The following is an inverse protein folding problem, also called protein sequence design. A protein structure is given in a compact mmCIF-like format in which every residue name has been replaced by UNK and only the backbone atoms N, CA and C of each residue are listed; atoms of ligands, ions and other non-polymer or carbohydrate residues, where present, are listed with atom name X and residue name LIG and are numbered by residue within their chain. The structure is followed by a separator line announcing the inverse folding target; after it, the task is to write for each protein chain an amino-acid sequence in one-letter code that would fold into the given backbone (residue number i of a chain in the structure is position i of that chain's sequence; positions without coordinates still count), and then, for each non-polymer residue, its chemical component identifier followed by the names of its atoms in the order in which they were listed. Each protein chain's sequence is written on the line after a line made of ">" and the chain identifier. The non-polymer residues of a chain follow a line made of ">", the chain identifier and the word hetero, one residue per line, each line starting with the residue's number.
data_IF_055376749553
#
_entry.id   IF_055376749553
#
_cell.length_a   1.000
_cell.length_b   1.000
_cell.length_c   1.000
_cell.angle_alpha   90.00
_cell.angle_beta   90.00
_cell.angle_gamma   90.00
#
_symmetry.space_group_name_H-M   'P 1'
#
loop_
_entity.id
_entity.type
_entity.pdbx_description
1 polymer ?
#
# COMPACT_ATOMS: atom_id res chain seq x y z
N UNK A 1 45.61 -24.42 -6.79
CA UNK A 1 44.91 -23.48 -6.70
C UNK A 1 43.46 -22.96 -7.86
N UNK A 2 42.56 -23.32 -6.70
CA UNK A 2 41.35 -23.13 -6.79
C UNK A 2 40.22 -23.91 -6.71
N UNK A 3 39.50 -23.84 -5.56
CA UNK A 3 39.02 -24.85 -4.80
C UNK A 3 37.86 -24.66 -5.15
N UNK A 4 36.75 -25.60 -5.60
CA UNK A 4 35.42 -25.72 -5.42
C UNK A 4 34.54 -24.90 -4.53
N UNK A 5 33.40 -25.26 -4.40
CA UNK A 5 32.14 -25.11 -3.82
C UNK A 5 31.36 -23.18 -3.38
N UNK A 6 30.33 -23.52 -3.66
CA UNK A 6 29.21 -24.50 -3.02
C UNK A 6 27.75 -24.17 -3.96
N UNK A 7 27.45 -24.73 -4.42
CA UNK A 7 25.33 -24.64 -4.64
C UNK A 7 24.96 -23.86 -3.28
N UNK A 8 23.81 -23.23 -3.10
CA UNK A 8 23.06 -22.57 -2.33
C UNK A 8 21.46 -22.24 -3.28
N UNK A 9 21.31 -23.67 -3.74
CA UNK A 9 20.02 -23.94 -4.11
C UNK A 9 19.41 -23.70 -2.57
N UNK A 10 19.01 -22.51 -1.62
CA UNK A 10 18.08 -22.49 -0.26
C UNK A 10 16.12 -22.40 -1.13
N UNK A 11 15.86 -23.22 -1.06
CA UNK A 11 14.45 -23.80 -1.31
C UNK A 11 13.94 -23.31 -0.08
N UNK A 12 13.38 -22.16 -0.36
CA UNK A 12 12.57 -21.23 1.13
C UNK A 12 11.00 -21.65 0.33
N UNK A 13 10.34 -22.50 1.15
CA UNK A 13 8.92 -23.07 1.25
C UNK A 13 7.96 -21.56 0.29
N UNK A 14 7.09 -22.48 0.32
CA UNK A 14 5.73 -21.90 -1.02
C UNK A 14 4.94 -21.33 0.32
N UNK A 15 4.95 -19.90 0.05
CA UNK A 15 3.74 -19.00 0.67
C UNK A 15 3.75 -17.56 -0.06
N UNK A 16 2.93 -17.15 -0.69
CA UNK A 16 2.64 -15.67 -1.59
C UNK A 16 4.02 -15.59 -2.35
N UNK A 17 4.04 -15.42 -3.82
CA UNK A 17 4.50 -15.26 -4.71
C UNK A 17 3.31 -14.61 -5.79
N UNK A 18 3.25 -13.24 -5.89
CA UNK A 18 2.23 -12.52 -6.80
C UNK A 18 3.21 -12.92 -8.02
N UNK A 19 2.52 -13.41 -8.91
CA UNK A 19 2.58 -13.59 -10.53
C UNK A 19 3.22 -12.43 -10.76
N UNK A 20 3.69 -12.83 -12.23
CA UNK A 20 4.42 -11.67 -13.33
C UNK A 20 3.44 -11.04 -13.73
N UNK A 21 2.32 -11.60 -14.09
CA UNK A 21 1.09 -10.90 -14.85
C UNK A 21 1.04 -9.51 -13.74
N UNK A 22 0.22 -10.19 -12.60
CA UNK A 22 -0.27 -9.75 -11.02
C UNK A 22 0.48 -8.54 -10.70
N UNK A 23 2.07 -8.87 -10.73
CA UNK A 23 3.04 -7.47 -10.72
C UNK A 23 2.77 -6.51 -11.67
N UNK A 24 3.05 -6.84 -12.92
CA UNK A 24 2.48 -6.31 -14.06
C UNK A 24 1.30 -5.20 -13.96
N UNK A 25 0.30 -6.00 -13.34
CA UNK A 25 -1.21 -5.29 -13.37
C UNK A 25 -1.18 -4.22 -12.29
N UNK A 26 -0.77 -4.45 -11.30
CA UNK A 26 -0.52 -3.41 -9.95
C UNK A 26 0.58 -2.79 -10.28
N UNK A 27 1.43 -2.56 -11.22
CA UNK A 27 2.50 -1.68 -11.47
C UNK A 27 2.09 -0.48 -12.49
N UNK A 28 1.14 -1.21 -13.15
CA UNK A 28 0.49 -0.70 -14.61
C UNK A 28 -0.74 -0.08 -13.60
N UNK A 29 -1.67 -0.32 -12.72
CA UNK A 29 -2.73 0.55 -11.55
C UNK A 29 -1.64 2.01 -10.87
N UNK A 30 -0.80 1.52 -10.40
CA UNK A 30 -0.19 2.90 -9.87
C UNK A 30 -0.33 3.99 -10.27
N UNK A 31 0.83 3.19 -12.30
CA UNK A 31 1.15 4.26 -12.94
C UNK A 31 -0.02 5.01 -13.51
N UNK A 32 -1.03 3.92 -13.33
CA UNK A 32 -2.67 4.95 -14.06
C UNK A 32 -3.13 5.84 -12.94
N UNK A 33 -2.89 5.57 -11.66
CA UNK A 33 -3.22 6.33 -10.84
C UNK A 33 -2.24 7.86 -10.60
N UNK A 34 -1.25 7.54 -10.71
CA UNK A 34 -0.18 8.88 -10.85
C UNK A 34 -0.56 9.75 -11.59
N UNK A 35 -1.17 9.51 -13.04
CA UNK A 35 -1.68 10.12 -14.23
C UNK A 35 -2.63 11.30 -13.41
N UNK A 36 -3.14 10.84 -12.58
CA UNK A 36 -4.52 11.61 -12.32
C UNK A 36 -4.12 12.92 -10.58
N UNK A 37 -2.90 12.96 -11.57
CA UNK A 37 -2.06 14.10 -10.60
C UNK A 37 -2.32 13.86 -9.02
N UNK A 38 -2.56 12.80 -8.45
CA UNK A 38 -2.39 12.14 -7.11
C UNK A 38 -1.01 12.26 -6.57
N UNK A 39 -0.80 12.18 -5.04
CA UNK A 39 0.56 12.14 -4.95
C UNK A 39 0.89 10.52 -4.96
N UNK A 40 2.36 10.35 -4.82
CA UNK A 40 2.85 9.19 -5.07
C UNK A 40 1.84 8.10 -3.72
N UNK A 41 1.82 8.37 -2.59
CA UNK A 41 1.31 7.72 -1.12
C UNK A 41 0.24 7.30 -1.59
N UNK A 42 -0.27 8.30 -2.33
CA UNK A 42 -1.77 8.14 -2.06
C UNK A 42 -2.27 7.24 -3.62
N UNK A 43 -1.61 7.26 -4.56
CA UNK A 43 -1.73 6.41 -5.82
C UNK A 43 -1.00 4.57 -4.86
N UNK A 44 0.08 4.78 -4.51
CA UNK A 44 0.28 3.77 -3.66
C UNK A 44 -0.72 3.22 -2.96
N UNK A 45 -1.24 3.40 -2.01
CA UNK A 45 -2.62 3.33 -1.23
C UNK A 45 -3.92 2.74 -2.41
N UNK A 46 -4.61 3.29 -3.32
CA UNK A 46 -5.53 3.35 -3.67
C UNK A 46 -4.94 1.36 -4.49
N UNK A 47 -3.81 1.56 -5.23
CA UNK A 47 -3.38 0.51 -5.76
C UNK A 47 -3.52 -0.85 -4.36
N UNK A 48 -2.83 -0.58 -3.51
CA UNK A 48 -3.09 -1.45 -2.35
C UNK A 48 -4.75 -1.90 -1.60
N UNK A 49 -5.57 -1.31 -1.73
CA UNK A 49 -7.02 -1.47 -1.79
C UNK A 49 -7.33 -1.84 -2.90
N UNK A 50 -7.07 -1.58 -3.99
CA UNK A 50 -7.61 -2.49 -4.92
C UNK A 50 -7.09 -3.34 -5.09
N UNK A 51 -5.77 -3.90 -5.06
CA UNK A 51 -5.09 -5.03 -4.55
C UNK A 51 -6.11 -6.18 -3.44
N UNK A 52 -6.03 -5.10 -2.32
CA UNK A 52 -7.14 -5.91 -0.87
C UNK A 52 -8.57 -6.31 -1.76
N UNK A 53 -8.87 -5.66 -3.00
CA UNK A 53 -10.40 -5.78 -3.03
C UNK A 53 -10.59 -7.09 -4.51
N UNK A 54 -8.96 -7.70 -4.80
CA UNK A 54 -8.86 -9.11 -5.81
C UNK A 54 -7.97 -10.05 -5.35
N UNK A 55 -7.01 -9.88 -4.31
CA UNK A 55 -6.83 -10.89 -3.89
C UNK A 55 -7.52 -12.28 -3.24
N UNK A 56 -6.87 -13.34 -3.85
CA UNK A 56 -7.64 -14.70 -3.52
C UNK A 56 -7.30 -15.47 -2.40
N UNK A 57 -6.15 -14.89 -1.88
CA UNK A 57 -5.34 -15.39 -0.05
C UNK A 57 -6.68 -15.77 0.34
N UNK A 58 -6.85 -16.89 1.35
CA UNK A 58 -8.14 -16.86 2.23
C UNK A 58 -7.67 -16.77 3.47
N UNK A 59 -6.42 -16.41 3.74
CA UNK A 59 -5.74 -16.35 5.07
C UNK A 59 -5.26 -14.58 5.80
N UNK A 60 -5.25 -14.44 6.93
CA UNK A 60 -4.94 -13.40 7.11
C UNK A 60 -3.07 -13.34 6.95
N UNK A 61 -3.04 -14.07 7.52
CA UNK A 61 -1.07 -14.03 7.26
C UNK A 61 -0.53 -14.10 5.70
N UNK A 62 -1.32 -14.82 4.80
CA UNK A 62 -0.77 -14.79 3.73
C UNK A 62 -1.53 -13.52 2.90
N UNK A 63 -2.40 -12.63 3.74
CA UNK A 63 -2.71 -11.40 2.87
C UNK A 63 -1.70 -10.27 3.07
N UNK A 64 -1.41 -10.31 4.16
CA UNK A 64 -0.02 -9.53 5.14
C UNK A 64 1.20 -10.09 4.16
N UNK A 65 1.59 -11.01 3.80
CA UNK A 65 2.96 -11.30 3.28
C UNK A 65 2.51 -10.49 1.70
N UNK A 66 1.19 -10.61 1.27
CA UNK A 66 1.10 -10.50 -0.34
C UNK A 66 1.07 -8.76 -0.56
N UNK A 67 0.56 -8.15 0.63
CA UNK A 67 0.36 -6.55 0.85
C UNK A 67 1.87 -6.24 1.13
N UNK A 68 3.20 -6.94 1.78
CA UNK A 68 4.40 -6.60 2.03
C UNK A 68 4.88 -6.91 0.52
N UNK A 69 5.01 -7.55 -0.35
CA UNK A 69 5.62 -7.61 -1.81
C UNK A 69 5.28 -6.88 -2.23
N UNK A 70 3.47 -6.85 -2.18
CA UNK A 70 2.92 -5.60 -2.90
C UNK A 70 3.77 -3.91 -3.37
N UNK A 71 3.98 -3.76 -1.54
CA UNK A 71 4.36 -2.62 -1.21
C UNK A 71 5.89 -2.67 -1.72
N UNK A 72 6.62 -3.97 -1.65
CA UNK A 72 7.96 -3.59 -2.43
C UNK A 72 8.38 -3.60 -3.44
N UNK A 73 7.22 -3.86 -4.34
CA UNK A 73 7.09 -4.02 -5.77
C UNK A 73 7.06 -2.52 -6.61
N UNK A 74 6.02 -1.70 -5.75
CA UNK A 74 5.90 -0.61 -5.78
C UNK A 74 6.80 0.78 -5.94
N UNK A 75 7.33 0.21 -4.06
CA UNK A 75 8.66 0.97 -4.04
C UNK A 75 9.86 0.90 -4.94
N UNK A 76 9.92 -0.60 -5.74
CA UNK A 76 11.20 -0.51 -6.40
C UNK A 76 10.40 0.41 -8.38
N UNK A 77 9.29 0.11 -8.02
CA UNK A 77 8.58 0.51 -9.12
C UNK A 77 8.94 2.23 -9.80
N UNK A 78 9.42 2.91 -9.00
CA UNK A 78 9.50 4.47 -8.73
C UNK A 78 10.77 5.05 -8.22
N UNK A 79 10.78 6.11 -8.03
CA UNK A 79 12.25 7.33 -7.57
C UNK A 79 12.07 7.71 -5.74
N UNK A 80 10.61 7.84 -5.59
CA UNK A 80 10.07 8.37 -4.62
C UNK A 80 9.77 7.45 -3.00
N UNK A 81 11.28 6.79 -2.95
CA UNK A 81 10.95 5.32 -2.14
C UNK A 81 10.58 5.61 -1.02
N UNK A 82 10.70 6.61 -0.15
CA UNK A 82 10.24 7.04 1.16
C UNK A 82 8.76 7.66 1.34
N UNK A 83 8.45 8.38 0.27
CA UNK A 83 7.26 8.30 0.43
C UNK A 83 6.23 7.73 0.49
N UNK A 84 6.26 6.86 -0.56
CA UNK A 84 5.46 5.39 -0.60
C UNK A 84 6.14 4.37 0.28
N UNK A 85 6.87 3.90 1.18
CA UNK A 85 7.14 3.52 1.79
C UNK A 85 6.54 3.40 2.92
N UNK A 86 6.84 5.00 3.84
CA UNK A 86 6.03 5.54 5.05
C UNK A 86 4.12 5.57 4.68
N UNK A 87 3.43 6.14 3.69
CA UNK A 87 2.40 5.98 3.09
C UNK A 87 1.45 4.65 3.25
N UNK A 88 2.58 3.26 2.42
CA UNK A 88 1.78 2.24 2.75
C UNK A 88 1.71 1.18 4.37
N UNK A 89 2.90 1.90 4.58
CA UNK A 89 2.83 1.58 6.19
C UNK A 89 1.71 1.96 7.22
N UNK A 90 1.77 3.36 6.78
CA UNK A 90 0.73 4.17 7.98
C UNK A 90 -0.64 3.75 7.37
N UNK A 91 -0.91 3.20 6.39
CA UNK A 91 -1.64 2.70 5.58
C UNK A 91 -2.38 1.14 6.14
N UNK A 92 -1.05 0.25 6.04
CA UNK A 92 -1.47 -1.33 6.90
C UNK A 92 -1.29 -1.28 8.05
N UNK A 93 -0.81 -0.34 9.19
CA UNK A 93 -1.13 -0.19 10.51
C UNK A 93 -2.46 0.62 11.04
N UNK A 94 -3.37 1.19 10.09
CA UNK A 94 -4.83 1.77 9.62
C UNK A 94 -5.34 1.17 9.85
N UNK A 95 -5.40 0.08 8.61
CA UNK A 95 -6.35 -1.13 8.78
C UNK A 95 -6.11 -2.59 9.62
N UNK A 96 -5.07 -2.44 10.12
CA UNK A 96 -5.30 -3.44 10.91
C UNK A 96 -4.63 -3.27 12.16
N UNK A 97 -5.27 -1.97 12.79
CA UNK A 97 -5.15 -1.64 14.17
C UNK A 97 -6.98 -2.00 15.03
N UNK A 98 -7.73 -2.50 13.92
CA UNK A 98 -8.84 -2.90 14.99
C UNK A 98 -8.81 -4.47 15.32
N UNK A 99 -9.41 -4.54 16.58
CA UNK A 99 -9.72 -6.04 16.81
C UNK A 99 -10.18 -6.73 15.79
N UNK A 100 -9.28 -7.59 15.34
CA UNK A 100 -9.92 -8.76 14.27
C UNK A 100 -10.35 -10.22 15.41
N UNK A 101 -10.52 -10.03 16.46
CA UNK A 101 -11.22 -10.84 17.17
C UNK A 101 -12.79 -11.02 16.93
N UNK A 102 -12.57 -12.65 17.11
CA UNK A 102 -14.24 -12.76 16.96
C UNK A 102 -14.75 -13.41 15.43
N UNK A 103 -13.42 -13.58 14.36
CA UNK A 103 -13.85 -13.23 13.06
C UNK A 103 -13.26 -14.72 12.59
N UNK A 104 -14.12 -15.51 12.40
CA UNK A 104 -14.00 -17.39 11.73
C UNK A 104 -14.27 -16.97 10.23
N UNK A 105 -14.81 -15.72 9.33
CA UNK A 105 -14.70 -15.89 8.28
C UNK A 105 -13.55 -15.01 7.67
N UNK A 106 -13.22 -15.49 6.78
CA UNK A 106 -11.89 -14.21 5.92
C UNK A 106 -12.05 -13.59 5.17
N UNK A 107 -13.32 -13.78 4.76
CA UNK A 107 -14.22 -12.34 3.64
C UNK A 107 -15.02 -11.45 4.36
N UNK A 108 -15.06 -11.69 5.84
CA UNK A 108 -15.89 -10.65 6.66
C UNK A 108 -14.80 -9.33 6.97
N UNK A 109 -13.16 -10.49 7.49
CA UNK A 109 -12.07 -9.65 7.33
C UNK A 109 -11.73 -9.10 6.46
N UNK A 110 -12.28 -9.17 5.42
CA UNK A 110 -11.28 -8.52 4.14
C UNK A 110 -12.46 -7.39 3.53
N UNK A 111 -13.70 -7.76 3.95
CA UNK A 111 -14.86 -6.48 4.12
C UNK A 111 -14.09 -5.49 4.68
N UNK A 112 -14.41 -6.08 6.11
CA UNK A 112 -13.68 -4.86 6.97
C UNK A 112 -12.40 -3.93 6.91
N UNK A 113 -11.56 -4.21 6.36
CA UNK A 113 -10.59 -3.74 5.84
C UNK A 113 -10.38 -3.26 4.34
N UNK A 114 -11.15 -3.69 3.41
CA UNK A 114 -11.62 -2.58 2.54
C UNK A 114 -12.63 -1.16 2.84
N UNK A 115 -13.33 -1.63 3.78
CA UNK A 115 -14.22 -0.23 4.59
C UNK A 115 -13.43 0.73 4.99
N UNK A 116 -12.12 0.33 5.51
CA UNK A 116 -11.42 0.73 6.44
C UNK A 116 -10.72 1.48 5.80
N UNK A 117 -10.04 1.22 4.62
CA UNK A 117 -8.72 1.24 3.43
C UNK A 117 -10.05 2.56 2.71
N UNK A 118 -11.85 2.54 2.25
CA UNK A 118 -11.99 3.57 1.69
C UNK A 118 -11.76 4.47 2.70
N UNK A 119 -11.98 4.70 4.20
CA UNK A 119 -12.49 5.71 4.80
C UNK A 119 -11.28 6.22 5.34
N UNK A 120 -9.95 5.39 5.20
CA UNK A 120 -8.40 5.90 5.11
C UNK A 120 -8.48 7.54 4.23
N UNK A 121 -8.77 6.53 2.69
CA UNK A 121 -8.75 7.85 1.39
C UNK A 121 -9.72 8.81 1.50
N UNK A 122 -10.56 8.46 1.81
CA UNK A 122 -11.02 9.87 2.07
C UNK A 122 -10.90 10.93 2.95
N UNK A 123 -10.30 10.50 4.45
CA UNK A 123 -9.35 11.20 5.44
C UNK A 123 -8.88 11.71 4.97
N UNK A 124 -7.81 11.44 4.10
CA UNK A 124 -6.29 11.18 3.45
C UNK A 124 -6.88 12.76 2.35
N UNK A 125 -7.98 12.36 1.45
CA UNK A 125 -8.69 13.67 0.43
C UNK A 125 -8.95 14.65 1.26
N UNK A 126 -9.87 14.95 2.39
CA UNK A 126 -10.31 15.78 2.76
C UNK A 126 -8.71 16.57 4.27
N UNK A 127 -7.78 16.08 3.97
CA UNK A 127 -6.81 16.73 4.64
C UNK A 127 -6.29 18.05 4.65
N UNK A 128 -6.08 17.81 2.90
CA UNK A 128 -5.73 19.06 2.11
C UNK A 128 -6.43 20.46 2.47
N UNK A 129 -7.86 19.80 2.42
CA UNK A 129 -9.20 21.37 2.35
C UNK A 129 -8.60 21.64 3.86
N UNK A 130 -8.38 21.01 4.83
CA UNK A 130 -8.37 21.52 6.42
C UNK A 130 -7.40 22.07 6.52
N UNK A 131 -5.90 21.45 6.09
CA UNK A 131 -4.64 21.93 5.87
C UNK A 131 -4.89 23.37 5.33
N UNK A 132 -5.58 23.59 4.57
CA UNK A 132 -5.76 25.13 3.26
C UNK A 132 -6.23 25.95 5.02
N UNK A 133 -7.83 25.20 5.32
CA UNK A 133 -8.76 26.42 5.88
C UNK A 133 -7.21 27.27 7.40
N UNK A 134 -6.63 25.74 8.21
CA UNK A 134 -5.93 26.61 9.05
C UNK A 134 -4.60 27.20 8.60
N UNK A 135 -4.13 26.82 7.57
CA UNK A 135 -3.06 27.96 7.13
C UNK A 135 -3.56 28.67 6.74
N UNK A 136 -4.48 29.40 6.27
CA UNK A 136 -5.34 30.39 6.16
C UNK A 136 -4.71 31.54 6.41
N UNK A 137 -5.15 31.88 7.78
CA UNK A 137 -4.80 32.86 8.35
C UNK A 137 -3.29 33.64 8.63
N UNK A 138 -2.56 32.38 8.12
CA UNK A 138 -1.08 32.76 8.38
C UNK A 138 -0.85 33.25 6.95
N UNK A 139 -1.38 33.34 5.97
CA UNK A 139 -0.64 34.65 4.93
C UNK A 139 -1.68 35.74 5.04
N UNK A 140 -0.75 36.67 5.20
CA UNK A 140 -1.39 38.01 5.40
C UNK A 140 -0.99 39.04 3.85
N UNK A 141 -2.15 39.94 4.07
CA UNK A 141 -1.50 40.74 2.72
C UNK A 141 -0.56 41.58 2.42
N UNK A 142 0.09 41.51 1.02
CA UNK A 142 1.39 42.08 1.41
C UNK A 142 2.87 40.72 1.44
N UNK A 143 2.14 39.62 2.05
CA UNK A 143 3.68 38.61 1.77
C UNK A 143 3.88 38.06 0.64
N UNK A 144 5.14 38.70 0.79
CA UNK A 144 5.71 37.70 -0.96
C UNK A 144 6.09 36.32 -0.23
N UNK A 145 6.14 35.37 -1.34
CA UNK A 145 6.57 34.42 -1.29
C UNK A 145 8.10 33.60 -1.45
#
# INVERSE_FOLDING_TARGET
>A
MGEQGVAVRASVSSESQLTEQETDELVKEFEAALDQNLSEAVAAIQTLLKFIKTCKVGTISGLRAELKVATETLIKARTSTVSVSSGCELFLRFITMTSLEGQNDFEDLRRKLIKRGDMYLQKVADSRQKIAHIANPFIRDGTVK
#
